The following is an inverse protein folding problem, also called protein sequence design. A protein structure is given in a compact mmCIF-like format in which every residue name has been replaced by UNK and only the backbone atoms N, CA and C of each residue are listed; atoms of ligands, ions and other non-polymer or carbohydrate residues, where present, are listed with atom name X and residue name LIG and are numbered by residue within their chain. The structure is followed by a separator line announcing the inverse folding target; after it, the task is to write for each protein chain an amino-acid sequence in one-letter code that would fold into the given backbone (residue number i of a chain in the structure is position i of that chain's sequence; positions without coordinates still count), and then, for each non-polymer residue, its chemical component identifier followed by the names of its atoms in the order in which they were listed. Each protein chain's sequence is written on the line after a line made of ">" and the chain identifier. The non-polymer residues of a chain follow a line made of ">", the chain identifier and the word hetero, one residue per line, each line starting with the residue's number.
data_IF_356517004310
#
_entry.id   IF_356517004310
#
_cell.length_a   1.000
_cell.length_b   1.000
_cell.length_c   1.000
_cell.angle_alpha   90.00
_cell.angle_beta   90.00
_cell.angle_gamma   90.00
#
_symmetry.space_group_name_H-M   'P 1'
#
loop_
_entity.id
_entity.type
_entity.pdbx_description
1 polymer ?
#
# COMPACT_ATOMS: atom_id res chain seq x y z
N UNK A 1 -69.04 -25.42 28.51
CA UNK A 1 -68.05 -24.81 27.14
C UNK A 1 -69.09 -24.73 25.82
N UNK A 2 -68.99 -23.80 25.62
CA UNK A 2 -69.98 -22.89 24.23
C UNK A 2 -68.99 -23.40 22.71
N UNK A 3 -69.99 -23.50 22.24
CA UNK A 3 -69.91 -23.37 20.65
C UNK A 3 -68.34 -22.79 20.34
N UNK A 4 -67.98 -23.70 19.39
CA UNK A 4 -66.21 -22.75 18.68
C UNK A 4 -66.86 -22.22 17.34
N UNK A 5 -66.67 -20.62 17.85
CA UNK A 5 -67.09 -19.73 16.52
C UNK A 5 -66.71 -20.33 15.20
N UNK A 6 -67.86 -19.97 14.23
CA UNK A 6 -67.47 -20.71 12.57
C UNK A 6 -66.67 -19.52 12.50
N UNK A 7 -66.14 -19.60 11.08
CA UNK A 7 -64.90 -18.82 10.17
C UNK A 7 -63.60 -17.95 11.26
N UNK A 8 -63.40 -18.74 12.70
CA UNK A 8 -62.44 -17.85 13.53
C UNK A 8 -61.17 -19.11 12.94
N UNK A 9 -60.76 -19.52 12.33
CA UNK A 9 -58.95 -19.80 12.31
C UNK A 9 -58.14 -19.11 13.09
N UNK A 10 -57.24 -19.72 13.58
CA UNK A 10 -56.24 -19.96 14.03
C UNK A 10 -54.89 -19.29 13.55
N UNK A 11 -54.33 -18.07 13.31
CA UNK A 11 -53.14 -17.89 12.35
C UNK A 11 -52.11 -18.48 13.11
N UNK A 12 -51.57 -19.11 12.39
CA UNK A 12 -50.19 -19.65 12.34
C UNK A 12 -49.20 -18.64 12.90
N UNK A 13 -48.55 -19.11 14.13
CA UNK A 13 -47.25 -17.90 14.72
C UNK A 13 -46.25 -18.07 13.67
N UNK A 14 -46.21 -16.94 13.82
CA UNK A 14 -44.42 -16.82 13.08
C UNK A 14 -43.41 -17.28 13.30
N UNK A 15 -42.89 -18.14 12.99
CA UNK A 15 -41.49 -18.78 13.38
C UNK A 15 -40.62 -18.10 12.85
N UNK A 16 -39.31 -18.15 13.85
CA UNK A 16 -37.85 -17.77 13.42
C UNK A 16 -37.27 -17.19 12.09
N UNK A 17 -37.82 -18.38 10.94
CA UNK A 17 -37.28 -18.02 9.36
C UNK A 17 -38.18 -17.12 9.01
N UNK A 18 -39.23 -16.49 9.15
CA UNK A 18 -40.39 -15.51 9.18
C UNK A 18 -39.93 -13.84 10.06
N UNK A 19 -38.93 -14.53 11.41
CA UNK A 19 -38.48 -13.29 12.08
C UNK A 19 -37.26 -13.03 11.05
N UNK A 20 -36.27 -13.79 10.83
CA UNK A 20 -35.26 -13.31 10.08
C UNK A 20 -35.26 -12.72 8.60
N UNK A 21 -36.26 -13.39 7.60
CA UNK A 21 -36.87 -12.76 6.46
C UNK A 21 -37.49 -11.45 6.95
N UNK A 22 -38.05 -11.03 7.89
CA UNK A 22 -38.67 -9.60 8.15
C UNK A 22 -37.05 -8.88 8.08
N UNK A 23 -36.25 -8.97 9.23
CA UNK A 23 -35.14 -8.75 9.19
C UNK A 23 -34.03 -8.01 8.31
N UNK A 24 -34.06 -9.35 7.55
CA UNK A 24 -33.15 -9.07 6.30
C UNK A 24 -33.96 -8.15 5.11
N UNK A 25 -35.33 -8.26 5.35
CA UNK A 25 -36.04 -6.96 4.53
C UNK A 25 -35.77 -5.66 5.07
N UNK A 26 -35.91 -5.48 6.26
CA UNK A 26 -35.13 -4.19 6.47
C UNK A 26 -33.96 -3.54 6.53
N UNK A 27 -32.87 -4.60 6.77
CA UNK A 27 -31.55 -3.95 6.57
C UNK A 27 -31.29 -3.72 4.93
N UNK A 28 -31.45 -4.77 4.27
CA UNK A 28 -31.31 -4.75 2.66
C UNK A 28 -31.88 -2.78 2.64
N UNK A 29 -33.12 -2.46 2.71
CA UNK A 29 -33.46 -1.17 2.55
C UNK A 29 -33.06 -0.38 3.26
N UNK A 30 -32.19 -0.21 4.58
CA UNK A 30 -31.60 0.47 4.97
C UNK A 30 -29.98 1.01 3.95
N UNK A 31 -29.20 -0.14 3.83
CA UNK A 31 -28.45 -0.26 3.01
C UNK A 31 -28.36 -0.08 1.42
N UNK A 32 -29.75 0.32 0.99
CA UNK A 32 -30.40 0.42 -0.27
C UNK A 32 -30.26 -0.64 -1.80
N UNK A 33 -29.92 -1.54 -0.90
CA UNK A 33 -29.24 -2.91 -1.70
C UNK A 33 -30.44 -3.92 -2.04
N UNK A 34 -31.11 -4.31 -3.12
CA UNK A 34 -32.02 -5.16 -3.45
C UNK A 34 -31.43 -6.96 -2.86
N UNK A 35 -32.64 -7.08 -2.37
CA UNK A 35 -32.67 -8.73 -1.60
C UNK A 35 -31.96 -10.02 -2.95
N UNK A 36 -32.36 -9.54 -3.96
CA UNK A 36 -31.49 -9.93 -5.67
C UNK A 36 -30.18 -10.10 -5.22
N UNK A 37 -29.47 -9.42 -4.61
CA UNK A 37 -27.89 -9.12 -4.85
C UNK A 37 -27.89 -10.35 -3.65
N UNK A 38 -28.15 -10.38 -2.83
CA UNK A 38 -27.95 -11.68 -1.90
C UNK A 38 -27.59 -12.91 -2.25
N UNK A 39 -29.28 -13.22 -2.86
CA UNK A 39 -29.56 -14.24 -3.46
C UNK A 39 -28.53 -14.73 -4.15
N UNK A 40 -27.37 -14.15 -4.45
CA UNK A 40 -26.59 -15.11 -5.48
C UNK A 40 -27.26 -15.25 -6.56
N UNK A 41 -27.80 -14.94 -7.66
CA UNK A 41 -28.30 -14.92 -8.85
C UNK A 41 -28.12 -14.11 -9.76
N UNK A 42 -27.22 -12.75 -8.97
CA UNK A 42 -27.05 -12.05 -9.73
C UNK A 42 -25.67 -11.49 -9.87
N UNK A 43 -24.67 -12.74 -9.03
CA UNK A 43 -23.05 -12.83 -9.28
C UNK A 43 -22.74 -13.46 -10.50
N UNK A 44 -22.68 -12.42 -11.83
CA UNK A 44 -22.38 -12.74 -13.02
C UNK A 44 -20.59 -13.06 -12.56
N UNK A 45 -20.67 -14.02 -12.46
CA UNK A 45 -18.61 -14.53 -12.90
C UNK A 45 -18.40 -13.99 -14.10
N UNK A 46 -17.83 -12.79 -14.20
CA UNK A 46 -17.63 -12.32 -15.25
C UNK A 46 -16.34 -12.94 -16.02
N UNK A 47 -16.89 -14.10 -16.93
CA UNK A 47 -15.93 -14.72 -17.65
C UNK A 47 -14.78 -13.74 -18.38
N UNK A 48 -13.70 -14.88 -18.58
CA UNK A 48 -12.15 -14.37 -19.01
C UNK A 48 -12.41 -13.14 -20.41
N UNK A 49 -13.32 -12.70 -21.15
CA UNK A 49 -13.19 -11.68 -21.61
C UNK A 49 -12.87 -10.48 -20.76
N UNK A 50 -12.86 -10.22 -19.74
CA UNK A 50 -12.42 -9.29 -18.73
C UNK A 50 -10.71 -9.12 -18.93
N UNK A 51 -9.99 -10.30 -18.93
CA UNK A 51 -8.99 -10.46 -19.71
C UNK A 51 -8.59 -10.19 -20.88
N UNK A 52 -9.55 -10.65 -21.72
CA UNK A 52 -9.13 -10.01 -23.17
C UNK A 52 -9.30 -7.93 -23.24
N UNK A 53 -9.86 -7.34 -22.42
CA UNK A 53 -9.98 -6.17 -22.07
C UNK A 53 -9.04 -5.40 -21.36
N UNK A 54 -8.13 -6.30 -20.67
CA UNK A 54 -6.93 -5.99 -20.17
C UNK A 54 -5.89 -5.92 -21.26
N UNK A 55 -5.70 -6.56 -22.52
CA UNK A 55 -5.17 -6.81 -23.35
C UNK A 55 -4.78 -5.53 -23.97
N UNK A 56 -6.68 -4.99 -24.40
CA UNK A 56 -6.38 -3.73 -25.25
C UNK A 56 -6.38 -2.31 -24.80
N UNK A 57 -5.54 -2.64 -23.45
CA UNK A 57 -5.20 -1.32 -22.44
C UNK A 57 -4.25 -1.00 -23.00
N UNK A 58 -3.47 -0.04 -23.15
CA UNK A 58 -2.56 1.00 -23.80
C UNK A 58 -1.62 0.59 -22.37
N UNK A 59 -0.48 -0.94 -22.06
CA UNK A 59 0.76 -1.04 -21.32
C UNK A 59 1.76 0.28 -21.35
N UNK A 60 1.56 0.88 -20.38
CA UNK A 60 2.67 1.95 -20.77
C UNK A 60 3.58 1.68 -19.14
N UNK A 61 4.89 0.96 -19.57
CA UNK A 61 6.00 0.69 -18.72
C UNK A 61 6.10 2.06 -17.45
N UNK A 62 6.19 1.78 -16.29
CA UNK A 62 6.20 2.66 -14.98
C UNK A 62 7.88 3.39 -15.26
N UNK A 63 7.70 4.44 -15.48
CA UNK A 63 9.30 5.62 -15.37
C UNK A 63 9.45 5.40 -14.21
N UNK A 64 10.94 4.39 -13.88
CA UNK A 64 11.26 4.72 -12.72
C UNK A 64 11.68 5.43 -11.84
N UNK A 65 12.59 6.42 -13.28
CA UNK A 65 13.22 7.41 -13.29
C UNK A 65 12.68 8.87 -12.20
N UNK A 66 11.78 8.61 -12.92
CA UNK A 66 10.41 9.75 -11.75
C UNK A 66 10.65 9.53 -10.73
N UNK A 67 10.47 8.10 -9.99
CA UNK A 67 9.92 7.60 -8.99
C UNK A 67 11.22 7.61 -7.78
N UNK A 68 12.46 8.03 -8.94
CA UNK A 68 13.59 7.94 -8.05
C UNK A 68 13.76 8.88 -6.70
N UNK A 69 13.78 8.66 -5.24
CA UNK A 69 13.78 9.34 -4.43
C UNK A 69 15.24 10.01 -4.49
N UNK A 70 14.80 11.77 -4.42
CA UNK A 70 15.43 12.39 -4.29
C UNK A 70 15.80 13.22 -2.74
N UNK A 71 16.88 13.47 -2.27
CA UNK A 71 16.57 14.45 -0.83
C UNK A 71 16.04 15.86 -0.84
N UNK A 72 15.21 16.44 0.36
CA UNK A 72 13.93 17.28 -0.26
C UNK A 72 15.32 18.53 -0.02
N UNK A 73 16.07 18.36 0.94
CA UNK A 73 16.99 19.79 1.06
C UNK A 73 18.49 18.31 1.48
N UNK A 74 19.62 19.44 1.47
CA UNK A 74 20.92 19.16 1.82
C UNK A 74 21.43 18.78 3.01
N UNK A 75 20.71 19.18 3.74
CA UNK A 75 20.81 18.95 5.26
C UNK A 75 19.67 17.83 5.39
N UNK A 76 18.95 16.92 4.62
CA UNK A 76 18.69 15.49 4.59
C UNK A 76 19.44 14.78 4.30
N UNK A 77 19.95 15.14 3.47
CA UNK A 77 20.90 14.24 2.93
C UNK A 77 22.15 14.48 3.69
N UNK A 78 22.89 15.27 3.79
CA UNK A 78 23.66 15.00 5.30
C UNK A 78 23.32 14.26 6.39
N UNK A 79 22.13 14.60 6.86
CA UNK A 79 21.69 13.49 8.33
C UNK A 79 21.44 12.42 7.59
N UNK A 80 20.68 11.73 5.85
CA UNK A 80 21.26 10.70 5.89
C UNK A 80 22.38 9.82 5.64
N UNK A 81 23.34 10.52 5.29
CA UNK A 81 24.43 10.28 5.04
C UNK A 81 25.16 9.95 6.34
N UNK A 82 24.79 10.83 7.67
CA UNK A 82 25.26 10.29 8.95
C UNK A 82 25.23 8.81 9.50
N UNK A 83 23.69 9.34 8.82
CA UNK A 83 22.94 7.66 9.48
C UNK A 83 23.61 6.63 8.68
N UNK A 84 24.11 6.69 7.76
CA UNK A 84 24.15 5.60 6.75
C UNK A 84 25.51 5.10 7.24
N UNK A 85 26.30 6.09 7.29
CA UNK A 85 27.91 5.73 7.56
C UNK A 85 27.91 5.76 9.28
N UNK A 86 26.98 5.45 10.40
CA UNK A 86 27.36 5.70 11.62
C UNK A 86 28.45 6.36 11.80
N UNK A 87 28.13 7.42 11.37
CA UNK A 87 29.58 8.35 12.16
C UNK A 87 28.93 10.15 11.84
N UNK A 88 29.25 11.05 13.24
CA UNK A 88 28.67 12.20 12.85
C UNK A 88 29.30 12.82 11.67
N UNK A 89 28.69 14.06 11.14
CA UNK A 89 29.53 14.46 9.96
C UNK A 89 31.07 15.29 10.78
N UNK A 90 30.11 16.03 11.80
CA UNK A 90 30.83 17.12 12.99
C UNK A 90 32.21 15.57 13.94
N UNK A 91 32.40 14.60 13.11
CA UNK A 91 33.80 14.05 13.59
C UNK A 91 34.52 13.22 12.57
N UNK A 92 34.04 13.64 10.93
CA UNK A 92 35.04 13.43 9.96
C UNK A 92 35.86 14.85 9.53
N UNK A 93 37.00 14.80 9.22
CA UNK A 93 38.01 15.60 8.55
C UNK A 93 37.50 15.85 7.31
N UNK A 94 38.27 17.65 7.28
CA UNK A 94 37.52 18.46 6.57
C UNK A 94 37.96 18.01 5.28
N UNK A 95 38.46 17.11 4.55
CA UNK A 95 38.71 16.60 3.12
C UNK A 95 37.44 16.03 2.85
N UNK A 96 36.90 14.82 3.93
CA UNK A 96 35.90 14.21 3.58
C UNK A 96 34.31 14.78 3.68
N UNK A 97 33.94 15.83 4.65
CA UNK A 97 33.17 16.77 4.29
C UNK A 97 33.31 17.59 3.09
N UNK A 98 34.70 17.94 2.39
CA UNK A 98 34.54 18.74 0.89
C UNK A 98 34.21 17.97 0.40
N UNK A 99 34.68 16.21 0.10
CA UNK A 99 33.99 15.42 -1.10
C UNK A 99 32.43 15.25 -0.71
N UNK A 100 31.99 15.12 0.46
CA UNK A 100 30.53 15.04 0.80
C UNK A 100 29.81 16.03 -0.16
N UNK A 101 30.29 17.20 0.41
CA UNK A 101 29.45 18.54 -0.30
C UNK A 101 29.60 18.99 -1.74
N UNK A 102 30.92 18.29 -2.23
CA UNK A 102 30.67 18.60 -3.75
C UNK A 102 29.95 17.51 -4.40
N UNK A 103 29.40 16.60 -3.99
CA UNK A 103 28.83 15.24 -4.50
C UNK A 103 27.34 16.16 -4.33
N UNK A 104 27.01 16.34 -2.55
CA UNK A 104 25.56 17.04 -2.92
C UNK A 104 25.67 18.62 -3.46
N UNK A 105 26.17 18.88 -4.69
CA UNK A 105 26.03 20.25 -5.31
C UNK A 105 25.69 19.91 -6.38
N UNK A 106 26.26 18.19 -6.77
CA UNK A 106 25.91 17.71 -8.41
C UNK A 106 25.01 16.77 -8.39
N UNK A 107 24.25 16.11 -7.26
CA UNK A 107 22.87 15.25 -7.45
C UNK A 107 22.66 15.17 -5.88
N UNK A 108 21.43 15.06 -5.65
CA UNK A 108 20.66 14.52 -4.63
C UNK A 108 19.93 13.57 -4.89
N UNK A 109 20.08 12.84 -5.42
CA UNK A 109 19.70 11.40 -5.94
C UNK A 109 20.26 10.58 -4.73
N UNK A 110 19.23 10.08 -4.13
CA UNK A 110 19.75 8.90 -2.48
C UNK A 110 20.39 8.05 -3.00
N UNK A 111 19.93 7.18 -4.18
CA UNK A 111 20.93 6.46 -4.65
C UNK A 111 22.37 6.05 -5.05
N UNK A 112 22.59 7.22 -5.95
CA UNK A 112 23.65 8.04 -6.27
C UNK A 112 24.45 8.46 -5.47
N UNK A 113 24.16 9.69 -4.74
CA UNK A 113 24.87 9.76 -3.16
C UNK A 113 25.05 8.81 -2.29
N UNK A 114 24.12 7.95 -1.64
CA UNK A 114 24.75 6.72 -0.81
C UNK A 114 25.50 5.79 -1.61
N UNK A 115 25.82 5.23 -2.87
CA UNK A 115 26.40 4.84 -3.53
C UNK A 115 27.82 5.08 -3.73
N UNK A 116 28.05 6.85 -4.23
CA UNK A 116 29.56 6.98 -4.15
C UNK A 116 30.09 7.47 -3.04
N UNK A 117 29.66 7.81 -1.69
CA UNK A 117 29.92 7.70 -0.31
C UNK A 117 30.28 6.49 0.24
N UNK A 118 29.75 5.47 -0.47
CA UNK A 118 30.31 4.32 -0.05
C UNK A 118 31.27 3.32 -1.06
N UNK A 119 31.17 4.14 -1.45
CA UNK A 119 32.06 3.33 -2.50
C UNK A 119 33.94 4.08 -2.05
N UNK A 120 33.85 5.67 -1.74
CA UNK A 120 35.05 6.50 -1.44
C UNK A 120 35.75 5.93 -0.11
N UNK A 121 34.35 5.67 1.18
CA UNK A 121 34.77 4.86 2.20
C UNK A 121 35.37 3.47 2.09
N UNK A 122 34.82 2.50 1.34
CA UNK A 122 35.29 1.18 1.38
C UNK A 122 36.91 1.29 0.58
N UNK A 123 37.25 2.13 -0.59
CA UNK A 123 38.06 2.05 -0.95
C UNK A 123 39.45 2.80 -0.11
N UNK A 124 39.09 3.57 1.25
CA UNK A 124 40.18 3.74 1.82
C UNK A 124 40.22 2.69 3.17
N UNK A 125 39.05 1.96 3.28
CA UNK A 125 39.90 1.09 4.36
C UNK A 125 40.27 -0.03 3.60
N UNK A 126 39.61 -0.41 2.51
CA UNK A 126 40.55 -1.68 2.02
C UNK A 126 42.16 -1.80 1.81
N UNK A 127 42.69 -0.41 1.94
CA UNK A 127 44.27 0.20 1.52
C UNK A 127 44.69 -0.14 3.35
N UNK A 128 44.07 0.33 4.09
CA UNK A 128 44.51 -0.22 5.25
C UNK A 128 44.42 -1.39 6.02
N UNK A 129 43.43 -2.61 6.18
CA UNK A 129 43.64 -3.83 6.42
C UNK A 129 43.75 -5.17 5.66
N UNK A 130 45.30 -4.43 4.76
CA UNK A 130 45.83 -5.77 4.28
C UNK A 130 47.28 -6.13 4.60
N UNK A 131 47.69 -5.81 6.31
CA UNK A 131 48.96 -6.52 6.74
C UNK A 131 48.46 -7.06 7.98
N UNK A 132 48.58 -8.35 8.28
CA UNK A 132 48.21 -9.20 9.80
C UNK A 132 47.59 -10.78 9.34
#
# INVERSE_FOLDING_TARGET
>A
SGPVPLHRYRTFRRGKAAERADRIHALARQLNIPISALSGSDLRVVSDDTQQRIDALPHQPFDTRKFEYHFPTVIAAKLAIADDLAIPLARMSDEDRAFIDSILTETLNRSEVLARIRDYFRSRQSGEDHAG
#
